data_IF_474734686620
#
_entry.id   IF_474734686620
#
_cell.length_a   1.000
_cell.length_b   1.000
_cell.length_c   1.000
_cell.angle_alpha   90.00
_cell.angle_beta   90.00
_cell.angle_gamma   90.00
#
_symmetry.space_group_name_H-M   'P 1'
#
loop_
_entity.id
_entity.type
_entity.pdbx_description
1 polymer ?
#
# COMPACT_ATOMS: atom_id res chain seq x y z
N UNK A 1 -2.23 -7.47 -17.09
CA UNK A 1 -0.98 -6.58 -17.74
C UNK A 1 -0.47 -8.22 -18.01
N UNK A 2 0.29 -8.61 -17.51
CA UNK A 2 1.03 -9.49 -17.78
C UNK A 2 -0.25 -10.70 -18.37
N UNK A 3 -0.95 -10.53 -18.30
CA UNK A 3 -2.00 -11.90 -19.38
C UNK A 3 -2.16 -13.14 -18.10
N UNK A 4 -1.67 -13.44 -17.09
CA UNK A 4 -1.03 -14.35 -15.94
C UNK A 4 -1.98 -14.01 -14.98
N UNK A 5 -2.72 -15.47 -14.31
CA UNK A 5 -3.51 -14.97 -13.13
C UNK A 5 -2.60 -15.50 -11.90
N UNK A 6 -2.64 -14.67 -10.65
CA UNK A 6 -1.93 -14.83 -9.87
C UNK A 6 -2.15 -15.18 -9.11
N UNK A 7 -2.12 -16.38 -8.50
CA UNK A 7 -2.71 -17.46 -7.69
C UNK A 7 -1.43 -18.19 -7.00
N UNK A 8 0.08 -17.62 -7.08
CA UNK A 8 1.10 -17.94 -6.40
C UNK A 8 1.89 -16.87 -6.62
N UNK A 9 3.17 -16.83 -5.87
CA UNK A 9 4.41 -15.92 -5.37
C UNK A 9 5.30 -16.17 -6.59
N UNK A 10 5.06 -17.90 -7.51
CA UNK A 10 6.08 -18.10 -8.38
C UNK A 10 5.05 -17.47 -10.00
N UNK A 11 4.02 -17.53 -9.56
CA UNK A 11 3.19 -16.73 -10.81
C UNK A 11 3.48 -15.41 -10.76
N UNK A 12 3.44 -14.62 -9.28
CA UNK A 12 3.86 -13.36 -9.44
C UNK A 12 4.98 -13.13 -9.84
N UNK A 13 6.20 -13.47 -9.70
CA UNK A 13 7.83 -13.64 -9.61
C UNK A 13 7.73 -13.37 -11.10
N UNK A 14 7.10 -14.61 -11.92
CA UNK A 14 6.95 -14.39 -13.70
C UNK A 14 6.08 -13.54 -14.33
N UNK A 15 5.10 -13.01 -13.79
CA UNK A 15 4.29 -11.83 -14.18
C UNK A 15 5.22 -10.89 -14.29
N UNK A 16 6.17 -10.29 -13.37
CA UNK A 16 7.00 -9.39 -13.17
C UNK A 16 8.35 -9.23 -14.10
N UNK A 17 8.95 -10.71 -14.34
CA UNK A 17 9.56 -10.57 -14.99
C UNK A 17 9.28 -10.79 -16.35
N UNK A 18 7.76 -11.29 -17.27
CA UNK A 18 7.21 -10.81 -18.28
C UNK A 18 7.20 -9.12 -18.63
N UNK A 19 7.15 -8.26 -17.42
CA UNK A 19 6.84 -7.01 -17.28
C UNK A 19 7.95 -6.32 -17.81
N UNK A 20 8.97 -6.58 -16.99
CA UNK A 20 10.84 -5.98 -17.17
C UNK A 20 11.25 -6.58 -18.91
N UNK A 21 10.51 -7.88 -18.73
CA UNK A 21 11.64 -8.12 -20.65
C UNK A 21 10.15 -7.79 -21.53
N UNK A 22 8.98 -7.86 -21.86
CA UNK A 22 8.51 -7.85 -23.31
C UNK A 22 8.48 -5.86 -22.93
N UNK A 23 8.05 -5.32 -21.82
CA UNK A 23 7.79 -4.16 -21.69
C UNK A 23 8.90 -2.90 -21.59
N UNK A 24 10.00 -3.47 -21.38
CA UNK A 24 11.23 -2.68 -20.64
C UNK A 24 10.74 -2.03 -19.50
N UNK A 25 9.81 -2.01 -18.69
CA UNK A 25 9.68 -1.42 -17.55
C UNK A 25 11.10 -1.40 -16.58
N UNK A 26 11.65 -0.66 -16.06
CA UNK A 26 12.59 -0.96 -14.87
C UNK A 26 12.66 -1.15 -14.29
N UNK A 27 11.15 -0.12 -13.07
CA UNK A 27 10.81 -0.73 -11.96
C UNK A 27 8.98 -1.19 -11.79
N UNK A 28 8.77 -1.81 -10.94
CA UNK A 28 7.79 -1.80 -10.62
C UNK A 28 7.01 -2.24 -9.95
N UNK A 29 6.17 -1.55 -8.90
CA UNK A 29 5.38 -1.87 -7.71
C UNK A 29 3.98 -2.35 -8.05
N UNK A 30 4.08 -3.31 -7.36
CA UNK A 30 2.41 -3.82 -6.76
C UNK A 30 1.90 -3.76 -5.21
N UNK A 31 0.80 -2.68 -5.85
CA UNK A 31 0.41 -2.73 -4.29
C UNK A 31 -0.83 -3.45 -4.00
N UNK A 32 -1.12 -4.21 -2.82
CA UNK A 32 -2.03 -4.56 -2.33
C UNK A 32 -1.94 -6.12 -2.89
N UNK A 33 -1.08 -6.62 -2.50
CA UNK A 33 -1.12 -8.13 -2.53
C UNK A 33 -1.54 -8.92 -1.35
N UNK A 34 -3.15 -9.65 -1.23
CA UNK A 34 -3.39 -10.33 -0.11
C UNK A 34 -2.29 -11.55 -0.08
N UNK A 35 -1.38 -11.84 0.02
CA UNK A 35 -0.27 -12.71 0.30
C UNK A 35 -0.55 -13.89 1.24
N UNK A 36 -1.32 -13.83 2.44
CA UNK A 36 -2.12 -14.77 3.32
C UNK A 36 -2.78 -15.74 2.71
N UNK A 37 -3.39 -15.06 1.14
CA UNK A 37 -4.14 -16.49 0.37
C UNK A 37 -3.37 -16.88 -0.43
N UNK A 38 -2.02 -16.64 -0.71
CA UNK A 38 -1.36 -16.94 -1.53
C UNK A 38 0.06 -18.29 -1.09
N UNK A 39 0.36 -17.96 0.14
CA UNK A 39 0.99 -18.42 1.26
C UNK A 39 0.61 -19.31 2.03
N UNK A 40 -0.36 -20.67 1.69
CA UNK A 40 -0.94 -21.61 2.02
C UNK A 40 0.16 -22.24 3.95
N UNK A 41 0.92 -21.65 3.85
CA UNK A 41 1.44 -21.61 5.16
C UNK A 41 1.70 -20.76 6.29
N UNK A 42 0.01 -19.98 6.59
CA UNK A 42 0.24 -19.15 7.94
C UNK A 42 0.28 -19.76 9.36
N UNK A 43 1.67 -19.85 9.54
CA UNK A 43 2.05 -19.56 11.16
C UNK A 43 0.94 -18.74 11.56
N UNK A 44 0.39 -19.03 12.89
CA UNK A 44 -0.90 -18.12 13.36
C UNK A 44 -0.02 -17.18 14.76
N UNK A 45 0.39 -15.96 13.81
CA UNK A 45 0.95 -14.97 14.35
C UNK A 45 -0.30 -13.76 14.83
N UNK A 46 -0.63 -14.45 16.56
CA UNK A 46 -1.31 -13.88 17.50
C UNK A 46 -2.50 -12.76 17.56
N UNK A 47 -3.36 -12.65 16.04
CA UNK A 47 -4.36 -11.64 15.38
C UNK A 47 -5.23 -12.50 14.08
N UNK A 48 -6.10 -13.17 14.28
CA UNK A 48 -6.75 -13.98 13.36
C UNK A 48 -7.33 -12.76 12.23
N UNK A 49 -7.41 -11.13 12.94
CA UNK A 49 -8.73 -10.54 12.11
C UNK A 49 -7.70 -9.47 11.34
N UNK A 50 -6.57 -9.60 11.12
CA UNK A 50 -5.70 -8.29 10.46
C UNK A 50 -4.58 -8.95 9.42
N UNK A 51 -5.43 -9.34 8.01
CA UNK A 51 -4.64 -9.24 7.05
C UNK A 51 -3.17 -8.51 6.75
N UNK A 52 -2.20 -8.65 7.36
CA UNK A 52 -1.12 -7.90 6.22
C UNK A 52 -1.17 -7.36 4.98
N UNK A 53 -1.14 -6.03 4.57
CA UNK A 53 -0.85 -5.54 3.06
C UNK A 53 0.49 -5.40 2.65
N UNK A 54 0.47 -6.21 1.72
CA UNK A 54 1.63 -6.44 1.49
C UNK A 54 2.05 -6.15 0.38
N UNK A 55 3.06 -5.06 -0.01
CA UNK A 55 3.92 -4.37 -1.59
C UNK A 55 4.54 -5.12 -2.01
N UNK A 56 4.35 -5.29 -3.16
CA UNK A 56 5.43 -6.02 -3.75
C UNK A 56 6.51 -4.99 -4.62
N UNK A 57 7.76 -4.88 -4.79
CA UNK A 57 8.13 -3.97 -5.69
C UNK A 57 9.36 -4.54 -5.97
N UNK A 58 9.85 -4.26 -7.62
CA UNK A 58 10.87 -4.90 -8.48
C UNK A 58 11.90 -4.38 -9.11
N UNK A 59 13.08 -4.18 -9.26
CA UNK A 59 13.73 -3.17 -10.06
C UNK A 59 14.58 -4.73 -11.08
N UNK A 60 15.15 -4.13 -12.14
CA UNK A 60 15.61 -4.77 -12.99
C UNK A 60 16.92 -4.96 -13.07
N UNK A 61 17.78 -5.94 -13.55
CA UNK A 61 19.34 -6.10 -13.57
C UNK A 61 19.59 -5.79 -14.51
N UNK A 62 21.11 -5.87 -14.85
CA UNK A 62 21.49 -6.04 -15.96
C UNK A 62 21.14 -6.97 -17.31
N UNK A 63 20.86 -8.13 -16.77
CA UNK A 63 20.64 -9.29 -17.14
C UNK A 63 18.90 -9.49 -17.15
N UNK A 64 18.42 -8.41 -16.92
CA UNK A 64 16.84 -8.31 -17.20
C UNK A 64 16.43 -9.14 -16.28
N UNK A 65 16.60 -9.56 -15.01
CA UNK A 65 16.22 -10.56 -14.36
C UNK A 65 15.40 -9.53 -12.92
N UNK A 66 14.11 -9.95 -12.62
CA UNK A 66 13.84 -8.83 -11.56
C UNK A 66 14.64 -9.03 -10.04
N UNK A 67 15.12 -7.85 -9.09
CA UNK A 67 14.92 -8.12 -7.85
C UNK A 67 13.76 -7.43 -6.81
N UNK A 68 13.25 -8.46 -6.64
CA UNK A 68 12.03 -8.50 -5.88
C UNK A 68 12.54 -7.72 -4.17
N UNK A 69 11.73 -7.12 -3.76
CA UNK A 69 11.16 -6.72 -2.66
C UNK A 69 10.46 -6.64 -1.87
N UNK A 70 9.76 -7.01 -0.41
CA UNK A 70 8.52 -7.31 -0.48
C UNK A 70 8.66 -6.28 1.18
N UNK A 71 7.59 -5.41 1.37
CA UNK A 71 7.17 -4.79 2.10
C UNK A 71 5.67 -5.04 3.02
N UNK A 72 5.59 -5.49 4.29
CA UNK A 72 4.40 -5.62 4.89
C UNK A 72 4.67 -4.88 5.84
N UNK A 73 2.99 -4.21 5.59
CA UNK A 73 2.48 -3.33 6.37
C UNK A 73 1.28 -3.59 6.96
N UNK A 74 0.80 -3.22 8.80
CA UNK A 74 -0.56 -3.66 8.88
C UNK A 74 -1.49 -2.93 8.28
N UNK A 75 -2.22 -4.27 8.02
CA UNK A 75 -3.82 -2.96 7.66
C UNK A 75 -4.78 -2.49 8.20
N UNK A 76 -4.97 -0.69 8.26
CA UNK A 76 -6.12 -0.54 9.11
C UNK A 76 -7.20 -1.08 8.58
N UNK A 77 -8.35 -1.14 9.99
CA UNK A 77 -9.36 -1.40 9.74
C UNK A 77 -10.55 -0.36 9.33
N UNK A 78 -10.34 0.26 7.93
CA UNK A 78 -10.75 1.61 7.17
C UNK A 78 -10.92 1.48 5.73
N UNK A 79 -11.83 1.81 5.28
CA UNK A 79 -11.70 1.87 3.82
C UNK A 79 -11.18 3.63 3.44
N UNK A 80 -10.06 3.81 2.99
CA UNK A 80 -9.83 4.85 1.91
C UNK A 80 -10.27 5.43 0.73
N UNK A 81 -10.69 5.74 -0.28
CA UNK A 81 -10.17 5.56 -1.60
C UNK A 81 -9.43 6.64 -1.85
N UNK A 82 -8.80 6.65 -2.93
CA UNK A 82 -7.31 7.30 -3.32
C UNK A 82 -5.64 6.88 -2.70
N UNK A 83 -5.60 5.80 -1.47
CA UNK A 83 -4.42 5.36 -1.13
C UNK A 83 -3.66 5.29 -2.41
N UNK A 84 -3.93 4.79 -3.38
CA UNK A 84 -3.25 4.05 -4.30
C UNK A 84 -3.14 5.12 -5.16
N UNK A 85 -3.79 6.32 -5.45
CA UNK A 85 -3.04 8.13 -5.60
C UNK A 85 -2.28 8.40 -4.71
N UNK A 86 -1.73 8.45 -3.84
CA UNK A 86 -1.17 9.08 -2.33
C UNK A 86 0.12 8.40 -2.67
N UNK A 87 -0.04 7.28 -2.99
CA UNK A 87 1.22 6.18 -2.94
C UNK A 87 1.69 6.78 -4.13
N UNK A 88 1.30 6.61 -5.25
CA UNK A 88 1.43 6.58 -6.45
C UNK A 88 2.75 8.20 -6.52
N UNK A 89 1.81 9.10 -6.00
CA UNK A 89 2.40 10.66 -5.64
C UNK A 89 3.74 10.58 -4.79
N UNK A 90 3.51 10.38 -3.95
CA UNK A 90 4.98 10.16 -2.94
C UNK A 90 5.48 9.31 -3.36
N UNK A 91 5.36 8.03 -3.91
CA UNK A 91 6.81 7.14 -4.50
C UNK A 91 7.86 8.01 -5.43
N UNK A 92 7.37 8.70 -6.25
CA UNK A 92 7.74 9.48 -7.39
C UNK A 92 8.93 10.45 -6.48
N UNK A 93 8.26 11.10 -6.15
CA UNK A 93 9.19 12.29 -4.90
C UNK A 93 10.13 11.09 -3.94
N UNK A 94 10.23 10.24 -3.20
CA UNK A 94 10.77 9.75 -2.31
C UNK A 94 11.64 8.89 -3.35
N UNK A 95 11.48 8.02 -4.58
CA UNK A 95 12.09 7.87 -5.06
C UNK A 95 13.59 8.84 -5.70
N UNK A 96 12.95 10.04 -6.21
CA UNK A 96 13.75 11.29 -6.57
C UNK A 96 14.89 11.44 -5.00
N UNK A 97 14.33 11.73 -4.22
CA UNK A 97 15.03 11.49 -2.65
C UNK A 97 16.37 10.80 -2.24
N UNK A 98 15.62 9.06 -2.72
CA UNK A 98 16.36 7.83 -2.85
C UNK A 98 17.33 7.63 -3.48
N UNK A 99 17.50 8.08 -4.49
CA UNK A 99 18.23 8.51 -5.57
C UNK A 99 19.07 9.14 -5.85
N UNK A 100 18.95 10.61 -4.81
CA UNK A 100 20.00 11.71 -4.33
C UNK A 100 20.72 11.35 -3.17
N UNK A 101 20.24 10.73 -2.15
CA UNK A 101 21.02 10.00 -0.93
C UNK A 101 21.65 8.51 -1.32
N UNK A 102 21.50 8.10 -2.31
CA UNK A 102 21.82 6.76 -2.87
C UNK A 102 23.79 6.81 -2.52
N UNK A 103 24.18 5.94 -2.00
CA UNK A 103 25.59 5.60 -2.04
C UNK A 103 26.61 6.00 -3.31
N UNK A 104 25.86 5.41 -4.39
CA UNK A 104 26.22 5.53 -6.08
C UNK A 104 26.02 7.07 -6.36
N UNK A 105 27.13 8.04 -6.52
CA UNK A 105 26.60 9.30 -6.80
C UNK A 105 26.35 9.56 -8.27
N UNK A 106 27.09 8.76 -9.20
CA UNK A 106 26.37 8.36 -10.67
C UNK A 106 24.58 8.02 -10.97
N UNK A 107 24.23 6.79 -9.83
CA UNK A 107 23.04 6.82 -10.44
C UNK A 107 21.87 8.09 -10.27
N UNK A 108 21.86 9.39 -10.08
CA UNK A 108 21.06 10.62 -10.44
C UNK A 108 21.20 10.76 -12.22
N UNK A 109 21.98 9.92 -12.63
CA UNK A 109 22.43 10.52 -14.46
C UNK A 109 22.04 9.31 -15.12
N UNK A 110 21.91 8.19 -14.39
CA UNK A 110 21.71 6.77 -15.06
C UNK A 110 20.19 6.81 -15.41
N UNK A 111 19.89 6.35 -16.70
CA UNK A 111 18.87 6.03 -17.44
C UNK A 111 17.96 5.55 -15.99
N UNK A 112 17.01 6.07 -16.16
CA UNK A 112 15.61 5.54 -15.26
C UNK A 112 16.23 5.25 -13.57
N UNK A 113 17.03 5.74 -13.43
CA UNK A 113 17.16 5.52 -11.92
C UNK A 113 17.80 4.33 -11.62
N UNK A 114 18.09 3.01 -12.62
CA UNK A 114 18.75 1.61 -12.34
C UNK A 114 19.57 1.64 -11.93
N UNK A 115 19.85 0.76 -10.58
CA UNK A 115 20.69 0.32 -9.60
C UNK A 115 22.02 -0.48 -9.91
N UNK A 116 23.30 -0.15 -10.21
CA UNK A 116 23.62 -1.85 -10.35
C UNK A 116 23.62 -3.18 -9.60
N UNK A 117 23.56 -4.35 -10.32
CA UNK A 117 23.84 -5.34 -10.21
C UNK A 117 24.45 -5.92 -8.40
N UNK A 118 25.46 -5.36 -7.93
CA UNK A 118 25.69 -5.46 -6.70
C UNK A 118 24.38 -5.09 -5.96
N UNK A 119 23.57 -4.03 -6.19
CA UNK A 119 22.76 -3.85 -5.11
C UNK A 119 21.94 -4.68 -4.74
N UNK A 120 21.87 -5.27 -3.26
CA UNK A 120 20.64 -5.74 -2.78
C UNK A 120 19.60 -5.65 -2.65
N UNK A 121 18.78 -6.28 -3.24
CA UNK A 121 16.81 -5.95 -3.06
C UNK A 121 16.58 -4.98 -1.94
N UNK A 122 16.56 -5.22 -0.97
CA UNK A 122 16.39 -4.01 0.40
C UNK A 122 16.85 -2.82 0.14
N UNK A 123 18.08 -2.50 -0.60
CA UNK A 123 19.16 -1.62 -0.58
C UNK A 123 18.46 -0.62 -1.73
N UNK A 124 17.60 -1.01 -2.54
CA UNK A 124 17.43 -0.27 -3.63
C UNK A 124 16.69 1.24 -3.92
N UNK A 125 16.81 1.87 -4.31
CA UNK A 125 16.19 3.09 -4.07
C UNK A 125 14.79 3.10 -4.10
N UNK A 126 14.33 2.30 -5.24
CA UNK A 126 12.82 2.04 -4.74
C UNK A 126 12.30 1.23 -3.98
N UNK A 127 12.99 0.59 -2.97
CA UNK A 127 12.56 -0.34 -1.62
C UNK A 127 12.78 0.86 -0.66
N UNK A 128 13.59 1.39 -0.59
CA UNK A 128 13.32 2.73 0.46
C UNK A 128 12.80 3.77 0.70
N UNK A 129 12.11 4.01 -1.10
CA UNK A 129 11.44 4.69 -1.36
C UNK A 129 9.62 4.47 -1.02
N UNK A 130 9.84 3.25 -1.31
CA UNK A 130 8.34 2.83 -0.93
C UNK A 130 7.92 2.58 0.48
N UNK A 131 9.35 2.16 1.68
CA UNK A 131 9.37 2.12 2.72
C UNK A 131 8.65 3.26 3.17
N UNK A 132 9.22 4.38 3.09
CA UNK A 132 9.01 5.87 3.67
C UNK A 132 7.91 6.26 3.29
N UNK A 133 7.36 6.10 2.26
CA UNK A 133 6.13 6.38 1.74
C UNK A 133 4.84 5.75 2.41
N UNK A 134 5.10 3.99 2.60
CA UNK A 134 4.04 3.46 3.67
C UNK A 134 4.23 4.16 4.79
N UNK A 135 5.36 4.32 5.61
CA UNK A 135 5.31 4.89 6.48
C UNK A 135 4.43 6.32 6.95
N UNK A 136 4.73 7.10 6.15
CA UNK A 136 3.97 8.06 5.95
C UNK A 136 2.45 7.75 5.70
N UNK A 137 2.05 7.18 4.94
CA UNK A 137 0.89 6.73 4.83
C UNK A 137 0.16 6.10 5.93
N UNK A 138 0.47 5.40 6.57
CA UNK A 138 0.46 4.80 7.63
C UNK A 138 0.03 6.16 8.61
N UNK A 139 0.82 6.71 9.04
CA UNK A 139 0.52 8.16 9.93
C UNK A 139 -0.45 8.57 9.29
N UNK A 140 -0.51 9.00 8.07
CA UNK A 140 -1.60 10.15 8.28
C UNK A 140 -2.89 9.32 8.08
N UNK A 141 -3.03 8.11 7.28
CA UNK A 141 -4.06 7.12 7.67
C UNK A 141 -4.96 7.44 9.15
N UNK A 142 -3.78 6.72 10.16
CA UNK A 142 -4.33 6.62 11.55
C UNK A 142 -4.70 7.81 12.23
N UNK A 143 -4.01 8.97 11.72
CA UNK A 143 -4.90 10.54 12.38
C UNK A 143 -6.09 10.79 11.67
N UNK A 144 -5.66 10.45 9.84
CA UNK A 144 -7.27 10.50 9.70
C UNK A 144 -8.51 9.64 10.07
N UNK A 145 -7.84 8.50 10.71
CA UNK A 145 -9.61 7.66 11.62
C UNK A 145 -9.29 8.48 12.79
N UNK A 146 -8.21 8.55 13.64
CA UNK A 146 -8.49 9.29 15.18
C UNK A 146 -9.62 10.46 14.94
N UNK A 147 -9.21 11.47 13.97
CA UNK A 147 -9.75 12.61 13.60
C UNK A 147 -11.74 12.65 13.01
N UNK A 148 -11.67 11.44 12.32
CA UNK A 148 -12.76 11.31 12.11
C UNK A 148 -13.55 10.29 13.04
N UNK A 149 -13.02 9.56 13.71
CA UNK A 149 -13.73 9.01 14.88
C UNK A 149 -13.92 9.98 16.54
N UNK A 150 -13.39 11.20 16.37
CA UNK A 150 -13.96 12.32 16.84
C UNK A 150 -14.35 13.06 16.62
N UNK A 151 -14.41 13.18 15.12
CA UNK A 151 -15.98 13.96 14.52
C UNK A 151 -17.27 13.29 14.77
N UNK A 152 -17.35 12.14 14.50
CA UNK A 152 -18.57 11.50 14.65
C UNK A 152 -18.63 11.26 15.95
N UNK A 153 -18.18 11.15 17.23
CA UNK A 153 -18.49 11.10 18.44
C UNK A 153 -18.90 12.29 18.99
N UNK A 154 -18.04 13.57 18.39
CA UNK A 154 -18.77 15.00 18.73
C UNK A 154 -20.03 15.12 18.06
N UNK A 155 -20.36 14.57 16.79
CA UNK A 155 -21.95 15.20 16.17
C UNK A 155 -22.83 13.95 16.49
N UNK A 156 -22.46 13.24 17.13
CA UNK A 156 -23.50 12.01 18.31
C UNK A 156 -23.68 12.64 18.95
N UNK A 157 -22.85 13.28 20.04
CA UNK A 157 -22.84 14.11 21.47
C UNK A 157 -23.75 15.00 20.80
N UNK A 158 -23.48 16.28 19.88
CA UNK A 158 -24.66 17.11 19.68
C UNK A 158 -25.85 16.86 19.11
N UNK A 159 -26.03 15.84 18.73
CA UNK A 159 -27.34 15.38 17.96
C UNK A 159 -28.38 15.06 18.71
N UNK A 160 -27.52 14.24 19.98
CA UNK A 160 -28.52 13.75 21.02
C UNK A 160 -29.13 14.99 22.12
N UNK A 161 -27.85 16.11 22.25
CA UNK A 161 -28.92 17.33 23.00
C UNK A 161 -29.95 18.57 22.02
N UNK A 162 -29.87 17.82 20.94
CA UNK A 162 -30.80 18.35 19.68
C UNK A 162 -32.16 18.06 19.14
N UNK A 163 -32.17 16.28 19.93
CA UNK A 163 -33.51 15.25 19.25
C UNK A 163 -34.17 14.98 20.60
N UNK A 164 -34.70 15.62 21.21
CA UNK A 164 -35.54 15.57 22.01
C UNK A 164 -37.36 15.31 20.76
N UNK A 165 -37.54 15.44 19.51
CA UNK A 165 -38.66 15.33 18.72
C UNK A 165 -38.22 14.84 17.35
N UNK A 166 -36.94 13.94 17.05
CA UNK A 166 -36.88 12.75 16.25
C UNK A 166 -37.14 11.45 16.78
N UNK A 167 -38.74 11.03 15.78
CA UNK A 167 -39.02 9.54 15.90
C UNK A 167 -37.35 8.11 15.73
N UNK A 168 -37.65 7.55 16.27
CA UNK A 168 -36.84 5.90 16.27
C UNK A 168 -36.76 5.91 14.90
N UNK A 169 -36.82 5.22 14.01
CA UNK A 169 -36.28 5.24 12.47
C UNK A 169 -35.89 6.67 11.72
N UNK A 170 -36.10 7.86 11.81
CA UNK A 170 -35.45 8.33 11.64
C UNK A 170 -34.05 8.69 12.01
N UNK A 171 -33.80 8.55 13.36
CA UNK A 171 -32.40 8.16 14.60
C UNK A 171 -31.84 7.13 13.74
N UNK A 172 -32.56 6.26 13.54
CA UNK A 172 -31.61 4.84 12.50
C UNK A 172 -31.66 4.81 11.26
N UNK A 173 -32.35 5.89 10.77
CA UNK A 173 -31.15 6.01 9.26
C UNK A 173 -30.62 7.12 9.22
N UNK A 174 -30.54 7.86 10.03
CA UNK A 174 -29.62 8.93 9.95
C UNK A 174 -27.93 8.36 10.13
N UNK A 175 -27.98 7.46 11.62
CA UNK A 175 -27.24 6.50 11.88
C UNK A 175 -26.29 5.66 10.77
N UNK A 176 -27.33 5.00 10.33
CA UNK A 176 -27.22 4.40 9.41
C UNK A 176 -26.40 4.87 7.98
N UNK A 177 -26.68 6.19 7.77
CA UNK A 177 -26.26 6.75 6.56
C UNK A 177 -24.92 7.46 7.42
N UNK A 178 -24.93 7.23 8.69
CA UNK A 178 -23.69 8.29 9.30
C UNK A 178 -22.39 7.20 9.04
N UNK A 179 -22.91 5.96 8.89
CA UNK A 179 -21.49 4.67 8.82
C UNK A 179 -21.20 4.75 7.61
N UNK A 180 -19.88 5.46 7.29
CA UNK A 180 -19.07 4.57 5.76
C UNK A 180 -19.64 3.54 5.76
N UNK A 181 -20.13 3.03 4.52
CA UNK A 181 -21.28 1.89 4.14
C UNK A 181 -19.97 1.15 4.43
N UNK A 182 -20.40 -0.07 5.00
CA UNK A 182 -19.81 -1.01 5.20
C UNK A 182 -19.91 -1.91 4.27
N UNK A 183 -19.00 -1.95 3.32
CA UNK A 183 -19.69 -3.17 1.72
C UNK A 183 -18.66 -4.15 2.65
N UNK A 184 -19.34 -4.86 3.58
CA UNK A 184 -18.57 -6.25 3.82
C UNK A 184 -18.14 -7.06 2.89
N UNK A 185 -16.85 -7.61 2.51
CA UNK A 185 -16.04 -8.48 1.52
C UNK A 185 -17.14 -9.44 1.18
#
# INVERSE_FOLDING_TARGET
LAGLEIASLSNLAEAITTIHKVYNIPHVIITSVQLAKLTSTAEPTTNPNTNPLTVIGSTITSTGLPRLFRIDVPALDCFFSGTGDMFAALTVARLREAVFTAADPDLKNRKSWVSGDEVPATELPLAKAAEKVLASMHDVLEKTMEARDAELAATSSSSILTSDEASEEEKQKREHLRLPRRRRC
#
